data_IF_250909937257
#
_entry.id   IF_250909937257
#
_cell.length_a   1.000
_cell.length_b   1.000
_cell.length_c   1.000
_cell.angle_alpha   90.00
_cell.angle_beta   90.00
_cell.angle_gamma   90.00
#
_symmetry.space_group_name_H-M   'P 1'
#
loop_
_entity.id
_entity.type
_entity.pdbx_description
1 polymer ?
#
# COMPACT_ATOMS: atom_id res chain seq x y z
N UNK A 1 -5.57 16.23 27.26
CA UNK A 1 -3.89 15.90 26.73
C UNK A 1 -4.66 15.18 25.75
N UNK A 2 -4.08 15.62 24.50
CA UNK A 2 -4.24 14.31 23.10
C UNK A 2 -2.92 14.05 22.72
N UNK A 3 -3.02 12.45 22.78
CA UNK A 3 -1.50 11.60 22.90
C UNK A 3 -2.23 11.59 21.40
N UNK A 4 -2.00 12.04 20.44
CA UNK A 4 -1.55 11.84 19.04
C UNK A 4 -0.22 11.03 19.09
N UNK A 5 -0.57 9.64 18.86
CA UNK A 5 0.63 8.54 18.56
C UNK A 5 0.91 9.09 17.18
N UNK A 6 1.82 9.56 16.65
CA UNK A 6 2.18 9.44 15.05
C UNK A 6 2.95 8.21 15.29
N UNK A 7 2.32 7.70 14.15
CA UNK A 7 2.34 6.21 13.50
C UNK A 7 3.90 6.19 13.00
N UNK A 8 4.74 5.66 13.68
CA UNK A 8 6.03 5.86 13.26
C UNK A 8 6.23 5.66 12.20
N UNK A 9 6.11 5.42 11.21
CA UNK A 9 6.08 5.11 9.67
C UNK A 9 7.15 4.08 9.78
N UNK A 10 7.78 2.67 9.62
CA UNK A 10 8.74 1.68 9.45
C UNK A 10 9.25 2.62 8.04
N UNK A 11 9.73 3.93 7.87
CA UNK A 11 10.45 4.15 7.00
C UNK A 11 11.61 3.44 6.17
N UNK A 12 11.26 2.96 5.00
CA UNK A 12 12.28 2.15 4.26
C UNK A 12 13.65 3.02 4.27
N UNK A 13 14.35 2.96 5.03
CA UNK A 13 16.50 3.29 4.66
C UNK A 13 16.56 2.88 3.39
N UNK A 14 16.90 4.14 2.38
CA UNK A 14 17.57 4.11 1.34
C UNK A 14 18.57 4.66 1.66
N UNK A 15 19.95 3.94 1.00
CA UNK A 15 21.55 4.23 1.44
C UNK A 15 21.88 5.77 0.47
N UNK A 16 21.69 5.01 -0.76
CA UNK A 16 21.96 5.92 -2.34
C UNK A 16 20.45 5.73 -3.42
N UNK A 17 20.69 6.68 -3.86
CA UNK A 17 19.98 6.58 -5.25
C UNK A 17 20.72 6.75 -6.43
N UNK A 18 20.48 5.83 -7.21
CA UNK A 18 21.15 5.92 -8.87
C UNK A 18 20.55 6.42 -9.64
N UNK A 19 20.91 7.80 -10.20
CA UNK A 19 20.43 8.49 -11.02
C UNK A 19 20.32 8.44 -12.80
N UNK A 20 19.43 8.84 -13.92
CA UNK A 20 19.51 8.25 -15.08
C UNK A 20 21.02 9.79 -15.70
N UNK A 21 21.12 10.08 -16.63
CA UNK A 21 21.85 10.66 -17.46
C UNK A 21 21.27 11.86 -17.38
N UNK A 22 19.58 11.86 -16.79
CA UNK A 22 19.49 12.77 -16.91
C UNK A 22 18.54 13.51 -15.56
N UNK A 23 18.96 12.91 -14.43
CA UNK A 23 18.98 12.76 -12.98
C UNK A 23 17.78 12.59 -12.21
N UNK A 24 16.89 11.65 -13.07
CA UNK A 24 15.63 11.16 -12.61
C UNK A 24 15.98 9.75 -12.09
N UNK A 25 15.94 9.77 -10.66
CA UNK A 25 16.02 8.74 -9.69
C UNK A 25 15.58 6.84 -9.90
N UNK A 26 16.56 6.39 -11.02
CA UNK A 26 16.17 4.95 -11.47
C UNK A 26 16.22 3.87 -10.55
N UNK A 27 17.29 3.92 -9.80
CA UNK A 27 17.29 2.63 -8.69
C UNK A 27 17.61 3.05 -6.90
N UNK A 28 17.45 2.51 -6.11
CA UNK A 28 17.48 3.06 -4.60
C UNK A 28 18.03 1.77 -4.61
N UNK A 29 19.28 2.23 -4.11
CA UNK A 29 20.30 0.87 -3.13
C UNK A 29 20.02 0.95 -1.26
N UNK A 30 19.52 -0.03 -1.16
CA UNK A 30 18.90 0.19 -0.01
C UNK A 30 19.83 -1.08 1.14
N UNK A 31 19.97 -1.21 2.45
CA UNK A 31 20.31 -2.04 2.84
C UNK A 31 19.61 -3.95 2.88
N UNK A 32 20.61 -5.16 2.94
CA UNK A 32 19.28 -6.34 2.82
C UNK A 32 18.27 -6.45 3.90
N UNK A 33 18.86 -5.98 4.94
CA UNK A 33 17.62 -6.14 6.14
C UNK A 33 16.06 -5.14 5.72
N UNK A 34 16.48 -4.06 5.17
CA UNK A 34 15.14 -3.85 4.49
C UNK A 34 14.91 -4.33 3.64
N UNK A 35 15.79 -4.95 2.57
CA UNK A 35 14.76 -5.99 1.56
C UNK A 35 14.69 -7.26 2.29
N UNK A 36 14.84 -8.26 3.47
CA UNK A 36 13.93 -8.61 3.98
C UNK A 36 12.46 -8.51 4.83
N UNK A 37 12.22 -6.96 5.38
CA UNK A 37 11.86 -6.78 5.49
C UNK A 37 10.32 -6.12 4.56
N UNK A 38 10.79 -5.89 3.86
CA UNK A 38 9.92 -5.99 2.38
C UNK A 38 9.18 -7.15 1.77
N UNK A 39 10.43 -8.10 1.69
CA UNK A 39 9.68 -9.80 1.58
C UNK A 39 8.99 -10.28 2.41
N UNK A 40 9.15 -9.79 3.86
CA UNK A 40 8.40 -10.25 4.79
C UNK A 40 6.80 -9.69 4.83
N UNK A 41 6.53 -8.03 4.53
CA UNK A 41 5.46 -7.58 3.97
C UNK A 41 4.67 -7.73 2.85
N UNK A 42 5.30 -8.11 1.71
CA UNK A 42 4.84 -9.10 0.61
C UNK A 42 4.55 -10.71 1.12
N UNK A 43 5.04 -11.28 1.94
CA UNK A 43 4.35 -12.31 2.12
C UNK A 43 2.96 -12.49 2.80
N UNK A 44 2.78 -11.14 3.91
CA UNK A 44 1.06 -11.30 4.53
C UNK A 44 0.30 -11.15 3.47
N UNK A 45 0.47 -10.31 2.20
CA UNK A 45 -0.49 -10.65 1.17
C UNK A 45 -0.86 -12.15 1.03
N UNK A 46 -1.79 -12.05 0.85
CA UNK A 46 -2.60 -13.35 0.40
C UNK A 46 -2.42 -13.83 -1.48
N UNK A 47 -1.82 -14.58 -1.92
CA UNK A 47 -1.04 -14.98 -3.67
C UNK A 47 -2.62 -14.52 -3.87
N UNK A 48 -3.53 -15.09 -3.52
CA UNK A 48 -5.01 -14.77 -4.17
C UNK A 48 -5.47 -13.76 -4.51
N UNK A 49 -4.71 -12.84 -3.48
CA UNK A 49 -5.42 -11.14 -3.36
C UNK A 49 -4.12 -10.44 -4.10
N UNK A 50 -3.19 -10.74 -4.86
CA UNK A 50 -2.26 -9.91 -5.21
C UNK A 50 -2.80 -9.46 -6.87
N UNK A 51 -3.60 -9.88 -7.12
CA UNK A 51 -4.10 -9.55 -8.60
C UNK A 51 -4.94 -7.64 -8.73
N UNK A 52 -5.09 -7.76 -7.18
CA UNK A 52 -6.03 -6.58 -7.04
C UNK A 52 -4.52 -5.19 -6.50
N UNK A 53 -3.59 -5.85 -6.10
CA UNK A 53 -1.85 -4.74 -6.28
C UNK A 53 -1.96 -4.82 -7.56
N UNK A 54 -2.17 -5.39 -8.45
CA UNK A 54 -1.38 -5.58 -9.81
C UNK A 54 -2.32 -4.39 -10.62
N UNK A 55 -4.30 -4.60 -10.35
CA UNK A 55 -4.88 -3.76 -11.21
C UNK A 55 -4.63 -1.72 -10.29
N UNK A 56 -4.63 -1.13 -10.50
CA UNK A 56 -4.55 0.10 -10.10
C UNK A 56 -5.69 0.37 -9.86
N UNK A 57 -6.84 0.36 -10.75
CA UNK A 57 -7.72 0.71 -11.03
C UNK A 57 -9.15 0.03 -10.02
N UNK A 58 -9.01 -1.54 -9.74
CA UNK A 58 -9.39 -2.14 -8.97
C UNK A 58 -8.76 -1.99 -7.50
N UNK A 59 -7.84 -1.52 -7.12
CA UNK A 59 -7.13 -1.33 -6.25
C UNK A 59 -7.65 0.52 -5.70
N UNK A 60 -7.77 0.89 -6.30
CA UNK A 60 -8.29 2.36 -5.95
C UNK A 60 -9.73 2.33 -6.10
N UNK A 61 -10.34 1.81 -6.56
CA UNK A 61 -12.20 0.73 -6.13
C UNK A 61 -12.00 0.82 -4.94
N UNK A 62 -11.43 -0.23 -4.05
CA UNK A 62 -11.56 -0.74 -3.22
C UNK A 62 -11.44 -0.49 -1.86
N UNK A 63 -10.46 0.51 -2.39
CA UNK A 63 -9.21 2.06 -1.17
C UNK A 63 -10.77 3.06 -1.09
N UNK A 64 -11.51 3.63 -1.76
CA UNK A 64 -12.19 4.25 -1.61
C UNK A 64 -13.46 4.10 -1.01
N UNK A 65 -14.27 2.61 -1.37
CA UNK A 65 -14.90 1.34 -1.12
C UNK A 65 -15.03 1.70 0.62
N UNK A 66 -13.44 1.47 0.92
CA UNK A 66 -13.55 1.30 2.62
C UNK A 66 -13.53 2.65 2.94
N UNK A 67 -13.46 3.77 2.71
CA UNK A 67 -13.25 4.93 3.03
C UNK A 67 -14.63 5.12 2.95
N UNK A 68 -15.34 5.26 2.49
CA UNK A 68 -17.16 5.88 2.05
C UNK A 68 -17.91 4.58 3.68
N UNK A 69 -17.38 3.29 3.22
CA UNK A 69 -17.69 2.83 4.24
C UNK A 69 -17.75 3.01 5.72
N UNK A 70 -16.34 3.67 6.10
CA UNK A 70 -16.03 4.14 7.21
C UNK A 70 -16.35 5.74 7.89
N UNK A 71 -16.83 5.91 6.97
CA UNK A 71 -18.00 7.33 6.60
C UNK A 71 -18.94 7.13 6.68
N UNK A 72 -19.43 5.43 6.64
CA UNK A 72 -21.06 5.10 7.17
C UNK A 72 -21.68 5.35 5.67
N UNK A 73 -21.15 5.62 4.87
CA UNK A 73 -21.67 5.64 3.32
C UNK A 73 -21.68 4.08 3.03
N UNK A 74 -22.86 3.43 3.63
CA UNK A 74 -23.15 2.31 2.99
C UNK A 74 -24.06 2.23 2.60
N UNK A 75 -24.26 0.76 1.56
CA UNK A 75 -26.40 0.97 0.92
C UNK A 75 -26.10 -0.74 0.91
N UNK A 76 -27.14 -0.83 1.62
CA UNK A 76 -27.32 -2.40 1.40
C UNK A 76 -27.94 -2.99 0.41
N UNK A 77 -27.53 -3.94 -0.21
CA UNK A 77 -27.96 -4.66 -1.61
C UNK A 77 -28.91 -5.49 -1.05
N UNK A 78 -30.21 -5.40 -1.79
CA UNK A 78 -30.83 -6.60 -1.81
C UNK A 78 -31.08 -7.51 -2.77
N UNK A 79 -30.30 -8.91 -2.74
CA UNK A 79 -30.00 -9.93 -3.81
C UNK A 79 -31.66 -10.67 -4.06
N UNK A 80 -32.56 -10.03 -4.34
CA UNK A 80 -34.01 -10.14 -5.06
C UNK A 80 -34.14 -9.13 -6.07
N UNK A 81 -33.39 -8.49 -6.41
CA UNK A 81 -33.53 -7.53 -7.31
C UNK A 81 -32.35 -7.49 -8.15
N UNK A 82 -31.71 -8.59 -8.19
CA UNK A 82 -30.69 -8.50 -9.49
C UNK A 82 -30.76 -9.71 -10.56
#
# INVERSE_FOLDING_TARGET
MSTTLKKKSDLIKIKQYITDNKGHKIAAIIEIEELNKLKALLKTIPSSESWLYENKEAFESVQRGLKEASEGKISKLNLGEL
#
